data_IF_397533524844
#
_entry.id   IF_397533524844
#
_cell.length_a   1.000
_cell.length_b   1.000
_cell.length_c   1.000
_cell.angle_alpha   90.00
_cell.angle_beta   90.00
_cell.angle_gamma   90.00
#
_symmetry.space_group_name_H-M   'P 1'
#
loop_
_entity.id
_entity.type
_entity.pdbx_description
1 polymer ?
#
# COMPACT_ATOMS: atom_id res chain seq x y z
N UNK A 1 1.77 1.20 14.77
CA UNK A 1 3.45 1.25 15.55
C UNK A 1 3.61 2.53 15.55
N UNK A 2 3.91 2.32 17.31
CA UNK A 2 5.24 3.43 18.38
C UNK A 2 6.93 3.21 17.48
N UNK A 3 7.48 4.02 16.77
CA UNK A 3 8.93 4.80 16.37
C UNK A 3 9.11 5.24 17.87
N UNK A 4 10.70 3.75 18.16
CA UNK A 4 11.57 4.11 19.14
C UNK A 4 12.60 4.56 18.33
N UNK A 5 13.38 5.90 18.23
CA UNK A 5 14.69 6.30 18.12
C UNK A 5 14.40 7.24 16.31
N UNK A 6 13.32 7.14 15.74
CA UNK A 6 13.06 7.89 14.69
C UNK A 6 13.98 9.00 14.31
N UNK A 7 14.85 9.06 13.28
CA UNK A 7 15.31 10.32 12.76
C UNK A 7 15.17 9.72 11.22
N UNK A 8 15.08 11.41 10.54
CA UNK A 8 14.61 11.69 9.23
C UNK A 8 15.59 12.35 8.53
N UNK A 9 16.94 12.13 8.98
CA UNK A 9 17.76 13.29 8.51
C UNK A 9 18.46 12.34 7.12
N UNK A 10 17.51 11.17 6.99
CA UNK A 10 18.09 10.39 5.73
C UNK A 10 16.95 10.16 4.44
N UNK A 11 15.64 10.72 5.51
CA UNK A 11 14.41 10.83 3.87
C UNK A 11 15.06 11.07 2.90
N UNK A 12 14.33 10.52 1.53
CA UNK A 12 14.20 10.78 0.54
C UNK A 12 13.71 12.41 0.01
N UNK A 13 14.67 12.88 -0.44
CA UNK A 13 14.19 14.23 -0.66
C UNK A 13 13.97 14.74 -2.42
N UNK A 14 12.38 14.93 -2.49
CA UNK A 14 12.05 15.47 -3.83
C UNK A 14 11.63 15.95 -4.12
N UNK A 15 11.93 16.90 -5.52
CA UNK A 15 11.98 18.13 -5.90
C UNK A 15 12.31 19.16 -4.38
N UNK A 16 13.50 18.66 -4.37
CA UNK A 16 14.24 19.79 -3.53
C UNK A 16 13.44 20.33 -1.81
N UNK A 17 11.86 19.23 -1.73
CA UNK A 17 11.63 19.18 -0.57
C UNK A 17 11.82 18.49 0.35
N UNK A 18 11.68 18.46 1.66
CA UNK A 18 11.97 18.05 3.01
C UNK A 18 11.23 17.00 3.68
N UNK A 19 10.85 16.81 4.48
CA UNK A 19 9.81 16.22 5.46
C UNK A 19 8.30 15.35 5.01
N UNK A 20 8.83 15.42 3.44
CA UNK A 20 7.01 15.01 2.77
C UNK A 20 6.20 13.98 3.52
N UNK A 21 7.05 12.88 3.96
CA UNK A 21 6.36 12.15 4.67
C UNK A 21 5.83 11.67 5.84
N UNK A 22 5.02 13.32 6.20
CA UNK A 22 4.83 14.07 7.40
C UNK A 22 3.53 14.00 6.58
N UNK A 23 3.81 14.78 5.60
CA UNK A 23 1.94 14.79 4.76
C UNK A 23 1.80 13.86 3.34
N UNK A 24 2.02 12.73 3.99
CA UNK A 24 2.09 11.55 3.14
C UNK A 24 1.63 10.24 3.25
N UNK A 25 0.47 10.14 2.42
CA UNK A 25 0.04 7.88 2.57
C UNK A 25 1.21 7.29 2.03
N UNK A 26 1.17 6.26 2.67
CA UNK A 26 1.65 4.89 1.83
C UNK A 26 0.61 3.83 1.45
N UNK A 27 0.74 3.75 0.43
CA UNK A 27 -0.38 2.76 -0.53
C UNK A 27 0.03 1.79 -1.46
N UNK A 28 -0.53 0.63 -0.73
CA UNK A 28 0.00 -0.67 -1.73
C UNK A 28 -1.66 -1.81 -1.75
N UNK A 29 -2.16 -2.42 -2.46
CA UNK A 29 -2.72 -3.02 -3.18
C UNK A 29 -2.90 -4.64 -3.35
N UNK A 30 -3.73 -5.65 -2.50
CA UNK A 30 -3.50 -6.55 -3.12
C UNK A 30 -4.82 -6.98 -4.08
N UNK A 31 -4.80 -6.98 -5.31
CA UNK A 31 -5.75 -7.03 -6.11
C UNK A 31 -6.14 -8.55 -6.63
N UNK A 32 -6.99 -8.96 -7.61
CA UNK A 32 -7.51 -9.88 -8.52
C UNK A 32 -8.08 -9.31 -9.85
N UNK A 33 -7.37 -9.75 -10.73
CA UNK A 33 -7.57 -9.59 -12.53
C UNK A 33 -7.60 -10.53 -12.95
N UNK A 34 -9.13 -10.81 -13.45
CA UNK A 34 -8.90 -11.69 -14.73
C UNK A 34 -9.46 -11.28 -16.33
N UNK A 35 -8.84 -10.94 -16.58
CA UNK A 35 -8.86 -10.12 -18.45
C UNK A 35 -9.03 -8.27 -17.78
N UNK A 36 -9.69 -8.04 -16.81
CA UNK A 36 -10.20 -7.19 -16.27
C UNK A 36 -9.98 -7.19 -14.69
N UNK A 37 -9.52 -6.04 -14.08
CA UNK A 37 -9.58 -5.89 -12.71
C UNK A 37 -11.41 -6.17 -11.91
N UNK A 38 -11.12 -7.26 -11.18
CA UNK A 38 -12.34 -7.81 -10.89
C UNK A 38 -12.22 -7.03 -9.25
N UNK A 39 -11.68 -7.71 -8.11
CA UNK A 39 -11.48 -6.44 -6.95
C UNK A 39 -10.43 -6.21 -6.67
N UNK A 40 -10.59 -5.48 -5.72
CA UNK A 40 -9.28 -5.26 -4.50
C UNK A 40 -9.29 -6.30 -3.58
N UNK A 41 -8.62 -7.20 -3.00
CA UNK A 41 -8.61 -7.95 -2.09
C UNK A 41 -7.99 -7.70 -1.17
N UNK A 42 -7.23 -6.86 -0.59
CA UNK A 42 -6.94 -6.01 0.39
C UNK A 42 -6.72 -4.71 0.38
N UNK A 43 -7.14 -3.53 0.29
CA UNK A 43 -6.53 -2.12 0.17
C UNK A 43 -5.37 -1.79 1.43
N UNK A 44 -4.31 -1.30 1.34
CA UNK A 44 -3.57 -1.06 2.48
C UNK A 44 -2.94 0.15 2.21
N UNK A 45 -3.04 1.36 3.13
CA UNK A 45 -2.56 2.75 3.70
C UNK A 45 -2.02 2.23 5.09
N UNK A 46 -0.69 3.03 4.73
CA UNK A 46 -0.17 3.36 6.48
C UNK A 46 0.43 5.12 5.83
N UNK A 47 0.25 5.81 7.63
CA UNK A 47 0.77 7.23 7.40
C UNK A 47 1.48 7.57 8.45
N UNK A 48 2.32 8.12 9.09
CA UNK A 48 2.62 8.58 9.67
C UNK A 48 1.80 9.97 11.06
N UNK A 49 2.02 9.39 11.85
CA UNK A 49 1.31 10.14 13.15
C UNK A 49 2.42 11.11 13.97
N UNK A 50 2.48 11.86 13.84
CA UNK A 50 3.25 13.33 14.60
C UNK A 50 3.30 13.45 15.43
N UNK A 51 2.17 13.08 16.35
CA UNK A 51 1.35 13.64 17.58
C UNK A 51 1.62 12.46 18.57
N UNK A 52 1.61 11.35 18.25
CA UNK A 52 1.52 9.79 18.34
C UNK A 52 3.44 9.31 18.28
N UNK A 53 4.23 9.93 17.30
CA UNK A 53 5.20 9.48 16.71
C UNK A 53 5.42 7.79 16.85
N UNK A 54 3.89 7.65 15.43
CA UNK A 54 3.69 6.17 15.01
C UNK A 54 3.03 5.93 13.59
N UNK A 55 3.50 4.84 13.23
CA UNK A 55 3.00 4.70 11.84
C UNK A 55 1.67 4.44 12.40
N UNK A 56 0.19 4.57 11.15
CA UNK A 56 -0.67 4.26 11.27
C UNK A 56 -1.26 3.58 10.29
N UNK A 57 -1.50 2.45 10.35
CA UNK A 57 -1.90 1.34 9.34
C UNK A 57 -3.59 0.77 9.28
N UNK A 58 -3.84 0.94 8.16
CA UNK A 58 -5.40 0.94 7.70
C UNK A 58 -5.75 -0.53 6.43
N UNK A 59 -6.21 -1.16 6.93
CA UNK A 59 -6.79 -1.92 6.14
C UNK A 59 -7.99 -2.70 5.86
N UNK A 60 -8.20 -3.07 4.92
CA UNK A 60 -9.97 -3.32 4.36
C UNK A 60 -9.88 -4.58 3.39
N UNK A 61 -10.04 -6.13 3.71
CA UNK A 61 -10.13 -7.42 3.05
C UNK A 61 -11.23 -7.65 2.61
N UNK A 62 -11.87 -8.16 1.54
CA UNK A 62 -12.97 -8.80 1.34
C UNK A 62 -13.43 -9.83 1.86
N UNK A 63 -14.45 -10.11 2.24
CA UNK A 63 -14.51 -11.69 2.78
C UNK A 63 -15.71 -11.88 2.02
N UNK A 64 -16.28 -11.60 1.18
CA UNK A 64 -17.20 -11.98 -0.04
C UNK A 64 -17.13 -11.08 -1.31
N UNK A 65 -18.12 -11.40 -2.38
CA UNK A 65 -17.94 -10.32 -4.09
C UNK A 65 -19.07 -9.56 -3.24
N UNK A 66 -19.96 -9.45 -2.08
CA UNK A 66 -20.64 -8.13 -1.97
C UNK A 66 -20.07 -7.32 -1.49
N UNK A 67 -18.43 -7.46 -0.82
CA UNK A 67 -18.07 -6.50 -0.48
C UNK A 67 -17.10 -5.89 -1.59
N UNK A 68 -16.97 -6.18 -2.80
CA UNK A 68 -16.29 -5.32 -3.66
C UNK A 68 -16.85 -3.96 -3.47
N UNK A 69 -17.52 -3.59 -3.59
CA UNK A 69 -18.22 -2.03 -3.93
C UNK A 69 -17.71 -1.40 -2.19
N UNK A 70 -18.17 -2.08 -1.36
CA UNK A 70 -18.24 -1.77 0.01
C UNK A 70 -16.49 -1.04 0.36
N UNK A 71 -15.47 -2.31 -0.27
CA UNK A 71 -14.17 -1.73 -0.27
C UNK A 71 -13.75 -0.46 -0.82
N UNK A 72 -14.40 -0.05 -2.26
CA UNK A 72 -14.12 1.42 -3.13
C UNK A 72 -14.67 2.37 -2.14
N UNK A 73 -15.96 2.20 -1.57
CA UNK A 73 -16.82 3.19 -0.45
C UNK A 73 -15.39 3.69 0.15
N UNK A 74 -14.97 2.41 1.11
CA UNK A 74 -14.07 2.82 2.50
C UNK A 74 -12.52 3.35 1.91
N UNK A 75 -12.25 3.14 0.77
CA UNK A 75 -11.02 3.53 0.35
C UNK A 75 -11.11 4.95 0.03
N UNK A 76 -12.40 5.19 -0.99
CA UNK A 76 -12.32 6.63 -1.31
C UNK A 76 -12.85 7.94 0.18
N UNK A 77 -13.76 7.12 1.30
CA UNK A 77 -13.73 7.67 2.60
C UNK A 77 -12.09 7.54 3.65
N UNK A 78 -11.50 6.72 2.93
CA UNK A 78 -10.06 7.11 3.79
C UNK A 78 -9.49 7.71 2.73
N UNK A 79 -9.09 7.99 1.49
CA UNK A 79 -8.28 9.21 0.95
C UNK A 79 -9.03 10.26 0.85
N UNK A 80 -10.19 10.68 1.40
CA UNK A 80 -10.93 12.01 1.22
C UNK A 80 -10.84 12.57 2.75
N UNK A 81 -10.95 11.91 3.88
CA UNK A 81 -10.19 11.90 5.24
C UNK A 81 -8.53 12.69 5.29
N UNK A 82 -7.87 11.46 4.87
CA UNK A 82 -6.58 11.63 4.71
C UNK A 82 -6.23 12.81 4.14
N UNK A 83 -6.49 13.16 2.80
CA UNK A 83 -6.49 14.60 2.40
C UNK A 83 -7.41 16.02 3.20
N UNK A 84 -8.65 15.73 3.49
CA UNK A 84 -8.97 16.75 4.36
C UNK A 84 -8.33 16.83 5.94
N UNK A 85 -8.75 15.96 6.57
CA UNK A 85 -8.48 15.88 8.04
C UNK A 85 -6.93 15.35 8.61
N UNK A 86 -6.32 14.46 7.76
CA UNK A 86 -5.26 14.21 7.99
C UNK A 86 -3.98 15.12 6.76
N UNK A 87 -4.39 15.79 6.36
CA UNK A 87 -3.30 17.26 5.58
C UNK A 87 -2.38 16.50 4.86
N UNK A 88 -2.75 15.06 4.12
CA UNK A 88 -1.87 14.27 3.41
C UNK A 88 -1.71 15.21 1.88
N UNK A 89 -0.59 15.07 1.12
CA UNK A 89 -1.03 15.93 0.02
C UNK A 89 0.02 14.75 -1.28
N UNK A 90 0.45 13.49 -0.25
CA UNK A 90 1.55 12.97 -1.31
C UNK A 90 0.78 11.56 -1.19
N UNK A 91 1.17 10.82 -2.03
CA UNK A 91 0.97 9.27 -2.08
C UNK A 91 2.38 8.57 -2.78
N UNK A 92 2.67 8.23 -1.86
CA UNK A 92 3.90 7.31 -2.09
C UNK A 92 3.47 5.64 -1.98
N UNK A 93 4.05 4.81 -3.14
CA UNK A 93 3.80 3.68 -3.55
C UNK A 93 5.03 3.04 -4.27
N UNK A 94 5.55 1.43 -4.46
CA UNK A 94 6.37 1.36 -5.07
C UNK A 94 5.79 0.53 -6.66
N UNK A 95 5.98 0.86 -7.71
CA UNK A 95 5.68 0.24 -8.83
C UNK A 95 4.14 0.12 -9.21
N UNK A 96 3.23 1.85 -8.47
CA UNK A 96 2.03 2.03 -8.03
C UNK A 96 0.92 2.15 -9.29
N UNK A 97 1.53 2.37 -10.48
CA UNK A 97 0.73 2.43 -11.63
C UNK A 97 -0.13 0.94 -11.84
N UNK A 98 0.48 -0.13 -11.47
CA UNK A 98 -0.79 -1.36 -11.51
C UNK A 98 -1.91 -1.20 -10.69
N UNK A 99 -1.22 -0.26 -9.27
CA UNK A 99 -2.61 -0.14 -8.34
C UNK A 99 -3.96 1.16 -8.60
N UNK A 100 -3.24 2.00 -9.03
CA UNK A 100 -3.73 2.65 -9.55
C UNK A 100 -4.61 2.57 -10.89
N UNK A 101 -3.90 1.54 -11.76
CA UNK A 101 -4.59 0.89 -12.61
C UNK A 101 -6.03 1.07 -12.51
N UNK A 102 -6.09 -0.45 -11.39
CA UNK A 102 -6.99 -1.99 -11.03
C UNK A 102 -7.97 -0.48 -10.16
N UNK A 103 -7.70 0.13 -9.22
CA UNK A 103 -8.84 1.01 -7.96
C UNK A 103 -9.51 1.68 -9.27
N UNK A 104 -8.78 2.68 -10.27
CA UNK A 104 -9.91 3.86 -10.96
C UNK A 104 -10.94 3.06 -11.77
N UNK A 105 -10.03 1.49 -12.45
CA UNK A 105 -10.96 0.89 -13.47
C UNK A 105 -12.13 0.39 -12.33
N UNK A 106 -11.92 0.45 -10.81
CA UNK A 106 -13.36 -0.29 -10.14
C UNK A 106 -14.12 0.93 -9.38
N UNK A 107 -13.39 1.82 -9.79
CA UNK A 107 -14.44 2.99 -9.21
C UNK A 107 -15.09 3.56 -10.23
N UNK A 108 -14.47 3.64 -11.95
CA UNK A 108 -15.18 3.30 -12.87
C UNK A 108 -16.65 2.76 -13.52
N UNK A 109 -16.05 1.75 -12.95
CA UNK A 109 -17.11 0.32 -13.40
C UNK A 109 -18.10 0.35 -12.20
N UNK A 110 -18.13 0.84 -10.92
CA UNK A 110 -18.92 0.83 -9.97
C UNK A 110 -19.34 2.33 -9.53
N UNK A 111 -19.11 3.18 -10.52
CA UNK A 111 -19.79 4.40 -10.29
C UNK A 111 -19.58 5.46 -8.84
N UNK A 112 -18.23 5.09 -8.92
CA UNK A 112 -17.57 5.74 -7.31
C UNK A 112 -16.52 6.96 -7.54
N UNK A 113 -17.24 8.07 -7.90
CA UNK A 113 -16.71 9.34 -8.18
C UNK A 113 -15.66 9.89 -7.57
N UNK A 114 -14.53 9.79 -7.73
CA UNK A 114 -13.21 10.16 -6.62
C UNK A 114 -11.83 9.82 -8.01
N UNK A 115 -11.17 10.90 -8.12
CA UNK A 115 -9.81 10.45 -8.90
C UNK A 115 -8.86 10.93 -7.67
N UNK A 116 -7.95 9.74 -7.51
CA UNK A 116 -6.63 10.14 -6.77
C UNK A 116 -5.65 10.84 -6.91
N UNK A 117 -5.68 11.30 -8.34
CA UNK A 117 -4.57 12.21 -9.09
C UNK A 117 -5.51 14.06 -8.24
N UNK A 118 -5.83 14.01 -7.98
CA UNK A 118 -7.16 15.45 -7.88
C UNK A 118 -6.68 15.74 -6.46
N UNK A 119 -6.39 14.68 -5.56
CA UNK A 119 -6.05 15.04 -4.36
C UNK A 119 -4.46 14.35 -3.65
N UNK A 120 -3.67 13.25 -4.51
CA UNK A 120 -2.75 13.56 -4.08
C UNK A 120 -1.58 13.45 -5.17
N UNK A 121 -0.02 14.38 -5.07
CA UNK A 121 1.01 14.04 -6.09
C UNK A 121 1.62 12.89 -5.49
N UNK A 122 1.62 12.00 -6.64
CA UNK A 122 2.52 10.79 -6.40
C UNK A 122 3.83 10.89 -6.85
N UNK A 123 4.40 9.90 -5.42
CA UNK A 123 5.82 9.62 -5.49
C UNK A 123 6.27 8.37 -5.41
N UNK A 124 6.60 7.74 -6.63
CA UNK A 124 6.91 5.77 -6.76
C UNK A 124 8.51 5.24 -6.42
N UNK A 125 8.47 4.63 -5.15
CA UNK A 125 9.75 4.11 -5.20
C UNK A 125 10.77 3.52 -6.14
N UNK A 126 10.03 3.03 -6.91
CA UNK A 126 11.08 2.00 -7.69
C UNK A 126 11.43 3.46 -9.09
N UNK A 127 10.89 4.65 -9.06
CA UNK A 127 11.37 5.08 -10.32
C UNK A 127 12.24 5.81 -9.80
N UNK A 128 11.85 6.16 -8.42
CA UNK A 128 13.14 7.21 -8.21
C UNK A 128 14.51 6.32 -7.55
N UNK A 129 14.06 4.60 -7.20
CA UNK A 129 15.56 3.88 -7.35
C UNK A 129 16.46 4.07 -8.69
N UNK A 130 15.36 3.86 -9.59
CA UNK A 130 15.76 3.82 -11.26
C UNK A 130 16.50 4.62 -11.50
N UNK A 131 16.46 5.77 -11.21
CA UNK A 131 17.00 7.58 -11.17
C UNK A 131 18.26 7.19 -10.98
N UNK A 132 18.54 6.94 -9.56
CA UNK A 132 19.87 6.99 -8.74
C UNK A 132 20.72 5.59 -9.44
N UNK A 133 19.92 4.00 -9.70
CA UNK A 133 20.81 3.17 -9.89
C UNK A 133 20.73 2.56 -11.16
N UNK A 134 20.19 3.22 -12.03
CA UNK A 134 20.07 2.89 -13.50
C UNK A 134 19.54 1.78 -14.02
N UNK A 135 18.76 0.78 -12.43
CA UNK A 135 18.06 -0.25 -12.98
C UNK A 135 17.46 -0.85 -11.91
N UNK A 136 16.10 -1.81 -12.45
CA UNK A 136 15.26 -1.86 -11.73
C UNK A 136 15.05 -2.48 -10.98
N UNK A 137 14.22 -2.59 -9.78
CA UNK A 137 14.77 -3.66 -8.36
C UNK A 137 12.96 -4.16 -8.21
N UNK A 138 12.78 -5.25 -7.41
CA UNK A 138 11.28 -5.39 -6.93
C UNK A 138 11.51 -5.20 -5.24
N UNK A 139 10.49 -4.69 -4.57
CA UNK A 139 10.64 -4.32 -3.36
C UNK A 139 10.94 -5.42 -2.38
N UNK A 140 10.80 -6.52 -2.19
CA UNK A 140 11.40 -7.61 -1.40
C UNK A 140 13.22 -7.40 -2.06
N UNK A 141 13.38 -6.96 -3.05
CA UNK A 141 15.03 -6.83 -3.03
C UNK A 141 15.53 -5.35 -2.50
N UNK A 142 14.82 -4.26 -3.01
CA UNK A 142 15.13 -2.72 -2.41
C UNK A 142 15.03 -3.01 -0.87
N UNK A 143 14.10 -4.30 0.00
CA UNK A 143 14.05 -4.04 1.87
C UNK A 143 15.22 -4.58 2.22
N UNK A 144 15.82 -5.59 0.87
CA UNK A 144 17.26 -6.27 1.67
C UNK A 144 18.39 -5.44 1.59
N UNK A 145 18.26 -4.07 1.07
CA UNK A 145 19.10 -3.43 0.58
C UNK A 145 19.20 -2.32 1.87
N UNK A 146 17.87 -1.77 2.20
CA UNK A 146 17.50 -1.04 3.30
C UNK A 146 17.92 -2.06 4.51
N UNK A 147 17.61 -3.15 4.96
CA UNK A 147 17.85 -4.06 5.99
C UNK A 147 16.78 -4.00 6.57
N UNK A 148 15.51 -4.09 5.93
CA UNK A 148 14.11 -4.25 6.39
C UNK A 148 13.95 -5.68 6.66
N UNK A 149 13.71 -6.25 7.63
CA UNK A 149 13.49 -7.90 7.90
C UNK A 149 11.79 -7.89 7.99
N UNK A 150 11.64 -8.90 7.21
CA UNK A 150 9.86 -8.94 7.84
C UNK A 150 10.33 -10.81 8.39
N UNK A 151 9.00 -10.05 9.40
CA UNK A 151 8.56 -11.41 10.14
C UNK A 151 8.58 -13.31 10.02
N UNK A 152 8.44 -13.00 8.31
CA UNK A 152 7.88 -14.52 8.11
C UNK A 152 9.15 -15.31 6.95
N UNK A 153 9.38 -16.60 7.46
CA UNK A 153 9.97 -16.88 6.44
C UNK A 153 9.28 -17.63 5.05
N UNK A 154 8.12 -17.91 5.50
CA UNK A 154 7.14 -18.58 4.08
C UNK A 154 6.35 -17.74 3.56
N UNK A 155 6.96 -17.44 2.20
CA UNK A 155 6.88 -16.28 0.81
C UNK A 155 5.21 -16.94 0.66
N UNK A 156 4.82 -16.07 0.85
CA UNK A 156 3.16 -15.06 -0.17
C UNK A 156 3.86 -14.37 -0.89
N UNK A 157 3.39 -15.02 -1.99
CA UNK A 157 2.82 -14.30 -3.74
C UNK A 157 1.61 -13.60 -4.15
N UNK A 158 1.96 -12.36 -4.61
CA UNK A 158 0.77 -11.75 -5.06
C UNK A 158 0.01 -12.58 -6.13
N UNK A 159 0.62 -13.70 -6.66
CA UNK A 159 -0.37 -15.08 -7.42
C UNK A 159 -1.35 -15.65 -6.24
N UNK A 160 -0.47 -16.23 -5.37
CA UNK A 160 -1.08 -17.11 -4.84
C UNK A 160 -2.42 -16.07 -3.92
N UNK A 161 -2.25 -14.82 -3.62
CA UNK A 161 -3.19 -14.07 -2.99
C UNK A 161 -4.63 -13.77 -3.99
N UNK A 162 -3.68 -13.47 -5.71
CA UNK A 162 -4.80 -13.35 -6.67
C UNK A 162 -5.95 -14.79 -6.68
N UNK A 163 -5.52 -16.10 -6.38
CA UNK A 163 -6.49 -17.11 -6.62
C UNK A 163 -6.69 -17.18 -5.46
N UNK A 164 -6.63 -16.94 -4.33
CA UNK A 164 -7.12 -16.37 -2.68
C UNK A 164 -8.44 -15.62 -2.77
N UNK A 165 -8.65 -14.70 -3.31
CA UNK A 165 -9.43 -13.63 -3.88
C UNK A 165 -10.27 -14.21 -5.18
N UNK A 166 -9.91 -14.22 -5.98
CA UNK A 166 -10.83 -15.58 -6.76
C UNK A 166 -11.89 -16.72 -6.22
N UNK A 167 -11.39 -17.15 -4.99
CA UNK A 167 -12.36 -18.29 -4.71
C UNK A 167 -13.23 -17.27 -3.76
N UNK A 168 -12.38 -16.44 -3.33
CA UNK A 168 -13.37 -15.74 -2.31
C UNK A 168 -14.79 -14.93 -2.85
N UNK A 169 -14.31 -14.51 -4.46
CA UNK A 169 -15.34 -13.59 -4.97
C UNK A 169 -16.25 -15.03 -6.12
N UNK A 170 -15.67 -15.87 -5.93
CA UNK A 170 -16.75 -17.42 -6.59
C UNK A 170 -17.97 -17.45 -5.51
N UNK A 171 -17.07 -17.53 -4.08
CA UNK A 171 -17.49 -18.80 -3.32
C UNK A 171 -17.68 -17.17 -1.83
N UNK A 172 -18.99 -16.94 -1.45
CA UNK A 172 -18.95 -16.14 -0.67
C UNK A 172 -18.81 -16.64 0.66
N UNK A 173 -18.96 -18.03 1.07
CA UNK A 173 -18.66 -18.95 2.57
C UNK A 173 -17.17 -19.15 2.35
N UNK A 174 -16.03 -19.13 1.56
CA UNK A 174 -15.18 -19.65 1.21
C UNK A 174 -14.12 -18.81 2.65
N UNK A 175 -14.31 -17.84 2.84
CA UNK A 175 -13.71 -17.33 4.03
C UNK A 175 -13.97 -17.59 4.97
N UNK A 176 -15.51 -18.25 5.37
CA UNK A 176 -15.81 -18.94 6.44
C UNK A 176 -14.97 -20.21 6.97
N UNK A 177 -14.60 -20.86 5.90
CA UNK A 177 -13.42 -21.81 5.62
C UNK A 177 -12.39 -21.79 5.65
N UNK A 178 -11.72 -20.58 5.45
CA UNK A 178 -10.42 -19.79 5.88
C UNK A 178 -9.87 -20.02 7.02
N UNK A 179 -8.85 -20.67 7.53
CA UNK A 179 -8.30 -20.22 8.77
C UNK A 179 -7.81 -19.04 9.40
N UNK A 180 -8.40 -18.82 10.60
CA UNK A 180 -7.88 -17.49 10.59
C UNK A 180 -6.58 -17.01 10.96
N UNK A 181 -5.14 -18.41 11.14
CA UNK A 181 -3.64 -17.77 10.59
C UNK A 181 -3.66 -17.03 9.24
N UNK A 182 -4.83 -17.96 8.14
CA UNK A 182 -4.02 -17.39 6.53
C UNK A 182 -4.22 -15.65 6.00
N UNK A 183 -6.12 -15.72 7.24
CA UNK A 183 -6.45 -14.36 6.96
C UNK A 183 -5.24 -13.36 7.68
N UNK A 184 -4.83 -13.71 9.03
CA UNK A 184 -3.34 -12.90 9.14
C UNK A 184 -2.81 -12.88 8.66
N UNK A 185 -2.11 -13.78 8.24
CA UNK A 185 -1.23 -13.84 7.10
C UNK A 185 -1.29 -12.79 5.54
N UNK A 186 -2.73 -12.66 5.14
CA UNK A 186 -2.73 -12.02 4.26
C UNK A 186 -2.81 -10.41 4.49
N UNK A 187 -3.14 -10.08 5.75
CA UNK A 187 -3.22 -8.84 6.50
C UNK A 187 -1.79 -8.47 6.54
N UNK A 188 -1.03 -9.12 7.43
CA UNK A 188 0.53 -8.86 8.25
C UNK A 188 1.45 -8.71 6.46
N UNK A 189 0.99 -9.30 5.78
CA UNK A 189 1.76 -9.41 4.40
C UNK A 189 1.86 -7.88 4.14
N UNK A 190 0.74 -7.58 3.62
CA UNK A 190 0.24 -5.99 3.01
C UNK A 190 0.84 -5.37 3.94
N UNK A 191 0.20 -5.06 5.42
CA UNK A 191 1.13 -4.47 6.58
C UNK A 191 2.14 -3.63 6.20
N UNK A 192 3.13 -5.09 6.11
CA UNK A 192 4.35 -5.28 5.73
C UNK A 192 4.97 -4.28 4.53
N UNK A 193 4.23 -4.45 3.65
CA UNK A 193 4.70 -3.82 1.97
C UNK A 193 4.33 -2.57 2.47
N UNK A 194 3.70 -2.05 2.34
CA UNK A 194 3.31 -0.47 3.70
C UNK A 194 3.71 0.39 4.45
N UNK A 195 3.92 -0.24 5.47
CA UNK A 195 5.07 -0.04 5.90
C UNK A 195 6.34 -0.27 5.50
N UNK A 196 6.98 -1.00 4.90
CA UNK A 196 8.32 -1.16 4.31
C UNK A 196 8.58 0.30 3.50
N UNK A 197 7.63 0.36 2.71
CA UNK A 197 7.47 1.98 2.05
C UNK A 197 7.96 3.70 2.94
N UNK A 198 7.06 3.27 4.37
CA UNK A 198 7.63 4.11 5.01
C UNK A 198 8.53 4.16 5.47
N UNK A 199 9.96 3.33 5.83
CA UNK A 199 10.69 3.10 6.29
C UNK A 199 11.67 3.35 5.20
N UNK A 200 11.83 2.53 3.65
CA UNK A 200 12.16 2.42 3.03
C UNK A 200 12.45 4.27 2.17
N UNK A 201 11.38 5.18 2.60
CA UNK A 201 11.39 6.46 2.31
C UNK A 201 12.29 7.22 3.54
N UNK A 202 11.60 7.02 4.60
CA UNK A 202 12.56 7.83 5.69
C UNK A 202 14.23 7.68 5.84
N UNK A 203 14.51 6.45 5.67
CA UNK A 203 15.99 6.14 5.41
C UNK A 203 16.61 5.96 3.43
N UNK A 204 16.45 6.45 2.76
CA UNK A 204 16.29 6.25 1.92
C UNK A 204 18.16 6.69 1.70
N UNK A 205 18.77 7.78 1.49
CA UNK A 205 19.85 8.55 1.72
C UNK A 205 20.83 7.61 2.95
N UNK A 206 20.61 6.83 3.59
CA UNK A 206 21.39 6.31 4.38
C UNK A 206 22.04 5.09 3.43
N UNK A 207 21.24 4.79 2.19
CA UNK A 207 21.55 3.24 1.46
C UNK A 207 21.71 3.29 -0.09
N UNK A 208 20.98 4.49 -0.64
CA UNK A 208 21.00 4.75 -1.98
C UNK A 208 22.14 5.77 -2.17
N UNK A 209 22.44 7.10 -1.23
CA UNK A 209 23.50 8.20 -1.49
C UNK A 209 24.44 7.40 -0.30
#
# INVERSE_FOLDING_TARGET
MKLCNFSDENELIFNENKELYKKAIFFDLEHYVYRKPVCVGVFGCCYYDSIKNAIEVTQYMIEGKKDVKNILKLAKEYFENAYRTGEKKYIITFSGNNDFTVINYLFEKYDVDFDIKEYFQSIDLQREYEKEKKSSIGLKNLEKEFNIIREEKELISGQNLAKTFSKIIKDDDYINRMPEYKKKKILLYNEQDVVSLFHIYTTWNKFIN
#
